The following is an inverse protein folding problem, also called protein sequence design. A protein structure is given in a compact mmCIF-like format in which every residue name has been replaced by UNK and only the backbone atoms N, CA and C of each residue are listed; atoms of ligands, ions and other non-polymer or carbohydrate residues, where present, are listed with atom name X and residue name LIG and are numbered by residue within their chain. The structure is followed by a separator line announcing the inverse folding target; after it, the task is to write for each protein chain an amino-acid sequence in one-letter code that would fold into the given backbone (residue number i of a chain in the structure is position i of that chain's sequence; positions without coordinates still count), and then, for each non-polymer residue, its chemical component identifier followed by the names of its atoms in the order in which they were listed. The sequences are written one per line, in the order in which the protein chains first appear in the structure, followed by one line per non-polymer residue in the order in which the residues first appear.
data_IF_990885175126
#
_entry.id   IF_990885175126
#
_cell.length_a   1.000
_cell.length_b   1.000
_cell.length_c   1.000
_cell.angle_alpha   90.00
_cell.angle_beta   90.00
_cell.angle_gamma   90.00
#
_symmetry.space_group_name_H-M   'P 1'
#
loop_
_entity.id
_entity.type
_entity.pdbx_description
1 polymer ?
#
# COMPACT_ATOMS: atom_id res chain seq x y z
N UNK A 1 -4.10 -5.70 1.83
CA UNK A 1 -4.43 -4.59 0.99
C UNK A 1 -5.99 -4.16 0.34
N UNK A 2 -5.72 -4.80 -0.79
CA UNK A 2 -6.92 -3.92 -2.17
C UNK A 2 -8.40 -4.29 -2.18
N UNK A 3 -8.60 -5.66 -1.24
CA UNK A 3 -9.81 -6.68 -1.32
C UNK A 3 -10.44 -5.85 -0.37
N UNK A 4 -9.51 -5.91 1.46
CA UNK A 4 -9.85 -5.60 2.41
C UNK A 4 -9.28 -4.48 3.05
N UNK A 5 -9.16 -3.04 2.55
CA UNK A 5 -8.23 -1.95 3.36
C UNK A 5 -8.67 -1.12 4.33
N UNK A 6 -10.27 -1.53 5.14
CA UNK A 6 -10.80 -1.53 5.99
C UNK A 6 -9.77 -1.88 7.41
N UNK A 7 -9.41 -3.41 6.85
CA UNK A 7 -9.08 -4.48 7.86
C UNK A 7 -7.45 -3.98 8.05
N UNK A 8 -7.08 -3.65 7.26
CA UNK A 8 -5.34 -4.17 7.37
C UNK A 8 -4.97 -2.32 7.65
N UNK A 9 -4.23 -2.09 8.24
CA UNK A 9 -3.44 -0.63 8.67
C UNK A 9 -2.15 -0.50 7.74
N UNK A 10 -1.33 -1.28 7.02
CA UNK A 10 -0.40 -1.34 6.48
C UNK A 10 -0.07 -3.12 5.77
N UNK A 11 0.40 -2.75 4.30
CA UNK A 11 1.20 -4.04 3.95
C UNK A 11 2.34 -3.99 3.46
N UNK A 12 3.13 -5.49 3.90
CA UNK A 12 4.50 -5.28 3.17
C UNK A 12 4.85 -6.53 2.24
N UNK A 13 5.35 -6.63 1.00
CA UNK A 13 5.53 -7.12 -0.20
C UNK A 13 6.74 -7.46 -0.64
N UNK A 14 7.75 -8.81 -0.74
CA UNK A 14 8.24 -9.08 -0.96
C UNK A 14 8.43 -9.90 -2.38
N UNK A 15 9.25 -10.18 -3.44
CA UNK A 15 9.23 -10.09 -5.17
C UNK A 15 7.74 -10.55 -5.25
N UNK A 16 6.88 -9.71 -5.46
CA UNK A 16 5.75 -9.97 -4.88
C UNK A 16 4.71 -9.86 -6.63
N UNK A 17 3.94 -9.71 -6.92
CA UNK A 17 3.22 -9.43 -7.57
C UNK A 17 1.82 -7.51 -7.90
N UNK A 18 1.58 -7.25 -8.75
CA UNK A 18 0.41 -6.48 -8.86
C UNK A 18 -1.06 -6.77 -8.35
N UNK A 19 -1.88 -6.52 -7.38
CA UNK A 19 -2.86 -6.91 -7.03
C UNK A 19 -3.82 -7.10 -8.73
N UNK A 20 -4.39 -8.29 -8.64
CA UNK A 20 -4.70 -8.70 -9.89
C UNK A 20 -4.54 -8.66 -11.22
N UNK A 21 -3.51 -8.83 -11.50
CA UNK A 21 -2.55 -9.31 -12.85
C UNK A 21 -2.50 -11.02 -13.06
N UNK A 22 -3.00 -11.72 -11.91
CA UNK A 22 -2.98 -13.58 -12.05
C UNK A 22 -4.18 -13.70 -12.21
N UNK A 23 -4.97 -14.25 -12.92
CA UNK A 23 -6.35 -14.74 -12.69
C UNK A 23 -6.16 -15.87 -13.48
N UNK A 24 -5.57 -16.59 -13.94
CA UNK A 24 -5.18 -18.38 -14.15
C UNK A 24 -4.04 -18.61 -14.31
N UNK A 25 -3.23 -19.58 -14.42
CA UNK A 25 -2.23 -20.04 -14.49
C UNK A 25 -1.16 -19.51 -15.17
N UNK A 26 -1.63 -19.38 -16.41
CA UNK A 26 -1.04 -18.38 -17.62
C UNK A 26 -0.77 -17.48 -16.95
N UNK A 27 -1.39 -16.59 -16.87
CA UNK A 27 -1.44 -14.96 -16.71
C UNK A 27 -0.24 -15.00 -15.31
N UNK A 28 -0.40 -16.18 -14.49
CA UNK A 28 0.43 -15.83 -13.43
C UNK A 28 2.00 -16.31 -13.72
N UNK A 29 2.31 -17.06 -14.71
CA UNK A 29 2.99 -17.70 -14.91
C UNK A 29 3.94 -16.25 -16.08
N UNK A 30 3.29 -15.43 -16.94
CA UNK A 30 3.75 -14.52 -17.86
C UNK A 30 3.80 -13.38 -16.49
N UNK A 31 3.13 -13.12 -15.42
CA UNK A 31 2.83 -12.05 -14.74
C UNK A 31 4.43 -11.90 -13.84
N UNK A 32 4.68 -13.41 -13.80
CA UNK A 32 6.21 -13.68 -12.99
C UNK A 32 7.31 -13.15 -13.88
N UNK A 33 7.18 -13.78 -15.16
CA UNK A 33 8.74 -13.94 -15.65
C UNK A 33 8.57 -12.45 -16.66
N UNK A 34 7.38 -11.63 -17.00
CA UNK A 34 7.50 -10.52 -17.85
C UNK A 34 7.02 -9.12 -16.87
N UNK A 35 6.04 -9.51 -15.84
CA UNK A 35 5.74 -8.80 -15.24
C UNK A 35 4.10 -8.29 -16.05
N UNK A 36 3.23 -7.88 -14.88
CA UNK A 36 1.99 -7.37 -15.42
C UNK A 36 1.99 -6.58 -16.88
N UNK A 37 1.17 -6.55 -17.55
CA UNK A 37 0.37 -5.13 -18.67
C UNK A 37 0.44 -3.92 -17.91
N UNK A 38 1.40 -3.46 -19.01
CA UNK A 38 2.17 -2.37 -19.10
C UNK A 38 0.76 -0.94 -18.81
N UNK A 39 -0.35 -1.07 -19.57
CA UNK A 39 -1.19 -0.13 -19.99
C UNK A 39 -2.37 -0.41 -20.48
N UNK A 40 -3.75 -0.20 -19.61
CA UNK A 40 -4.79 -0.20 -19.85
C UNK A 40 -6.14 -1.18 -19.54
N UNK A 41 -5.77 -2.23 -18.75
CA UNK A 41 -6.69 -3.01 -18.19
C UNK A 41 -7.11 -3.10 -16.89
N UNK A 42 -5.86 -2.43 -15.97
CA UNK A 42 -6.31 -2.10 -14.84
C UNK A 42 -7.34 -1.58 -13.74
N UNK A 43 -8.57 -0.72 -14.94
CA UNK A 43 -9.40 -0.18 -14.85
C UNK A 43 -10.61 -0.97 -14.35
N UNK A 44 -10.54 -2.68 -15.09
CA UNK A 44 -11.58 -2.99 -15.48
C UNK A 44 -11.74 -4.16 -14.47
N UNK A 45 -10.62 -4.18 -13.58
CA UNK A 45 -10.77 -5.13 -12.45
C UNK A 45 -11.44 -4.26 -11.21
N UNK A 46 -13.06 -4.43 -11.44
CA UNK A 46 -13.96 -3.19 -10.67
C UNK A 46 -14.13 -4.23 -9.15
N UNK A 47 -13.71 -3.57 -8.64
CA UNK A 47 -13.49 -4.11 -6.97
C UNK A 47 -15.12 -4.09 -6.37
N UNK A 48 -15.49 -4.53 -6.31
CA UNK A 48 -17.29 -4.77 -5.99
C UNK A 48 -16.78 -3.81 -4.81
N UNK A 49 -17.65 -2.83 -4.23
CA UNK A 49 -17.22 -2.15 -3.17
C UNK A 49 -16.35 -0.79 -2.91
N UNK A 50 -15.52 -0.45 -4.54
CA UNK A 50 -14.65 0.72 -4.07
C UNK A 50 -15.61 1.53 -4.54
N UNK A 51 -16.53 1.90 -3.50
CA UNK A 51 -17.83 3.36 -3.05
C UNK A 51 -17.08 3.79 -2.23
N UNK A 52 -16.12 4.80 -2.71
CA UNK A 52 -16.31 6.51 -1.90
C UNK A 52 -15.60 5.95 -0.74
N UNK A 53 -14.35 7.13 -1.14
CA UNK A 53 -13.26 6.52 -0.11
C UNK A 53 -12.81 5.10 0.78
N UNK A 54 -12.28 4.36 0.22
CA UNK A 54 -11.77 3.14 0.68
C UNK A 54 -10.14 3.54 1.16
N UNK A 55 -10.15 3.76 2.40
CA UNK A 55 -8.59 4.00 3.27
C UNK A 55 -7.25 3.87 2.64
N UNK A 56 -6.11 4.60 2.43
CA UNK A 56 -4.96 4.70 1.87
C UNK A 56 -4.43 3.34 2.79
N UNK A 57 -3.90 2.26 2.40
CA UNK A 57 -2.94 1.47 3.07
C UNK A 57 -1.70 1.63 2.45
N UNK A 58 -0.75 2.24 4.00
CA UNK A 58 0.29 2.36 3.36
C UNK A 58 1.22 0.96 2.66
N UNK A 59 2.11 1.30 2.22
CA UNK A 59 2.86 -0.09 1.58
C UNK A 59 4.07 0.26 1.20
N UNK A 60 4.98 -0.87 1.81
CA UNK A 60 6.37 -1.59 1.78
C UNK A 60 6.38 -2.30 0.76
N UNK A 61 7.53 -2.14 0.30
CA UNK A 61 7.59 -3.41 -1.18
C UNK A 61 9.46 -3.59 -1.35
N UNK A 62 9.73 -4.83 -1.10
CA UNK A 62 10.71 -5.30 -1.54
C UNK A 62 11.21 -6.15 -2.25
N UNK A 63 12.27 -5.87 -3.40
CA UNK A 63 12.69 -7.11 -4.47
C UNK A 63 14.05 -6.78 -4.74
N UNK A 64 14.67 -7.91 -4.92
CA UNK A 64 16.06 -8.06 -5.19
C UNK A 64 15.85 -7.89 -7.09
N UNK A 65 17.33 -7.19 -7.73
CA UNK A 65 17.09 -6.57 -8.73
C UNK A 65 17.80 -7.87 -9.47
N UNK A 66 18.03 -8.99 -9.02
CA UNK A 66 18.48 -10.16 -9.93
C UNK A 66 17.50 -11.30 -9.57
N UNK A 67 16.46 -11.05 -9.37
CA UNK A 67 15.15 -11.97 -9.27
C UNK A 67 14.96 -12.62 -10.73
N UNK A 68 15.07 -13.94 -10.94
CA UNK A 68 14.80 -14.48 -11.61
C UNK A 68 13.36 -15.50 -11.69
N UNK A 69 12.86 -15.31 -10.51
CA UNK A 69 11.73 -16.28 -10.55
C UNK A 69 10.42 -15.43 -10.81
N UNK A 70 10.14 -14.02 -9.93
CA UNK A 70 9.67 -12.83 -10.32
C UNK A 70 10.24 -11.38 -10.50
N UNK A 71 10.33 -11.22 -11.82
CA UNK A 71 10.94 -10.50 -12.30
C UNK A 71 10.88 -9.04 -11.65
N UNK A 72 12.01 -8.60 -11.35
CA UNK A 72 11.79 -7.12 -10.55
C UNK A 72 11.07 -6.42 -11.08
N UNK A 73 10.98 -5.85 -12.23
CA UNK A 73 9.83 -4.94 -12.89
C UNK A 73 8.50 -4.83 -12.02
N UNK A 74 8.40 -6.11 -11.28
CA UNK A 74 6.63 -6.61 -10.64
C UNK A 74 6.48 -5.45 -9.43
N UNK A 75 8.07 -5.53 -9.02
CA UNK A 75 7.81 -4.44 -7.49
C UNK A 75 7.71 -2.99 -8.33
N UNK A 76 8.36 -2.41 -9.44
CA UNK A 76 7.94 -1.16 -9.62
C UNK A 76 5.96 -0.74 -10.18
N UNK A 77 5.63 -2.16 -10.86
CA UNK A 77 4.66 -1.76 -10.90
C UNK A 77 3.81 -2.10 -9.86
N UNK A 78 4.02 -2.68 -8.69
CA UNK A 78 2.88 -2.63 -7.54
C UNK A 78 3.11 -1.13 -7.38
N UNK A 79 4.38 -0.20 -6.89
CA UNK A 79 4.47 0.98 -6.43
C UNK A 79 3.65 1.97 -7.92
N UNK A 80 3.28 1.15 -9.02
CA UNK A 80 2.85 2.43 -10.10
C UNK A 80 0.76 1.97 -9.85
N UNK A 81 0.40 0.70 -9.39
CA UNK A 81 -0.81 0.10 -9.16
C UNK A 81 -0.99 1.26 -8.06
N UNK A 82 -0.23 1.40 -6.69
CA UNK A 82 -0.62 1.69 -5.72
C UNK A 82 -1.05 3.01 -6.07
N UNK A 83 0.42 3.99 -6.49
CA UNK A 83 -0.10 5.55 -6.80
C UNK A 83 -0.99 5.59 -7.89
N UNK A 84 -1.42 4.67 -9.00
CA UNK A 84 -2.48 5.19 -9.46
C UNK A 84 -4.41 5.14 -8.84
N UNK A 85 -3.96 4.43 -8.13
CA UNK A 85 -5.84 4.32 -7.23
C UNK A 85 -5.69 5.35 -6.42
N UNK A 86 -4.63 5.73 -5.93
CA UNK A 86 -4.58 7.13 -4.82
C UNK A 86 -4.54 8.24 -5.50
N UNK A 87 -4.00 8.71 -6.52
CA UNK A 87 -3.51 10.13 -7.39
C UNK A 87 -4.96 10.60 -7.64
N UNK A 88 -6.01 9.82 -7.61
CA UNK A 88 -7.43 10.57 -7.73
C UNK A 88 -8.50 10.90 -7.17
N UNK A 89 -8.00 10.07 -5.62
CA UNK A 89 -9.23 11.08 -4.66
C UNK A 89 -9.02 12.58 -4.37
N UNK A 90 -9.51 13.43 -5.38
CA UNK A 90 -9.26 14.67 -4.98
C UNK A 90 -9.74 15.20 -3.97
N UNK A 91 -9.47 16.79 -2.92
CA UNK A 91 -9.99 17.13 -2.09
C UNK A 91 -10.44 17.06 -0.97
N UNK A 92 -10.72 15.20 -0.83
CA UNK A 92 -11.61 14.74 0.48
C UNK A 92 -10.48 13.77 1.20
N UNK A 93 -9.14 13.43 0.85
CA UNK A 93 -8.48 12.41 1.21
C UNK A 93 -7.12 13.21 1.45
N UNK A 94 -6.74 12.46 2.76
CA UNK A 94 -5.95 13.67 3.18
C UNK A 94 -4.40 12.80 2.94
N UNK A 95 -4.08 11.74 2.01
CA UNK A 95 -3.34 11.05 1.71
C UNK A 95 -2.95 11.46 0.37
N UNK A 96 -2.83 12.37 0.20
CA UNK A 96 -2.93 13.15 -0.98
C UNK A 96 -0.88 13.03 -1.22
N UNK A 97 -0.23 12.07 -1.80
CA UNK A 97 0.78 11.95 -2.19
C UNK A 97 1.83 13.43 -2.45
N UNK A 98 2.78 13.40 -1.70
CA UNK A 98 3.71 14.46 -1.80
C UNK A 98 4.24 14.06 -3.31
N UNK A 99 4.62 15.11 -3.97
CA UNK A 99 5.22 15.24 -5.58
C UNK A 99 6.72 14.48 -5.23
N UNK A 100 7.57 15.05 -4.33
CA UNK A 100 8.76 14.55 -3.95
C UNK A 100 9.07 13.06 -3.22
N UNK A 101 9.86 12.43 -3.71
CA UNK A 101 10.23 11.20 -3.25
C UNK A 101 11.52 11.52 -2.85
N UNK A 102 11.94 10.57 -1.83
CA UNK A 102 13.24 10.79 -1.30
C UNK A 102 13.59 9.10 -1.29
N UNK A 103 14.84 9.96 -2.11
CA UNK A 103 15.78 8.53 -2.27
C UNK A 103 17.14 7.88 -1.03
N UNK A 104 17.30 7.15 -0.82
CA UNK A 104 18.34 6.70 0.21
C UNK A 104 19.16 5.66 -0.50
N UNK A 105 20.20 5.44 -0.76
CA UNK A 105 21.32 4.11 -0.85
C UNK A 105 21.97 3.50 0.71
N UNK A 106 21.95 2.52 0.50
CA UNK A 106 22.59 2.21 1.55
C UNK A 106 23.28 0.52 1.35
N UNK A 107 24.10 0.15 2.17
CA UNK A 107 25.23 -1.04 2.50
C UNK A 107 24.61 -1.79 3.48
N UNK A 108 24.54 -3.35 3.29
CA UNK A 108 24.90 -3.92 4.39
C UNK A 108 26.46 -4.29 4.52
N UNK A 109 27.00 -4.36 5.34
CA UNK A 109 27.91 -4.81 5.80
C UNK A 109 28.16 -6.25 5.55
N UNK A 110 29.78 -6.06 4.67
CA UNK A 110 29.83 -7.02 3.57
C UNK A 110 28.80 -7.93 2.78
N UNK A 111 27.65 -7.41 2.48
CA UNK A 111 26.44 -7.53 2.27
C UNK A 111 26.03 -7.01 0.94
N UNK A 112 24.76 -6.84 0.58
CA UNK A 112 24.33 -6.40 -0.69
C UNK A 112 24.14 -4.43 -0.16
N UNK A 113 24.05 -3.75 -1.49
CA UNK A 113 23.86 -2.42 -1.40
C UNK A 113 22.57 -2.79 -1.93
N UNK A 114 21.57 -1.74 -1.19
CA UNK A 114 20.35 -1.35 -1.34
C UNK A 114 19.99 0.04 -1.61
N UNK A 115 18.83 0.19 -2.71
CA UNK A 115 18.09 1.37 -2.62
C UNK A 115 16.60 1.62 -2.10
N UNK A 116 16.13 2.74 -1.69
CA UNK A 116 14.66 2.42 -0.92
C UNK A 116 14.36 3.96 -1.58
N UNK A 117 13.10 4.20 -1.96
CA UNK A 117 12.81 5.07 -2.47
C UNK A 117 11.27 5.31 -1.46
N UNK A 118 11.18 6.33 -1.09
CA UNK A 118 10.26 6.51 -0.05
C UNK A 118 8.88 7.75 -0.07
N UNK A 119 7.84 7.51 -0.60
CA UNK A 119 6.97 8.38 -0.95
C UNK A 119 6.28 9.35 0.27
N UNK A 120 5.72 9.86 0.69
CA UNK A 120 5.06 10.73 1.78
C UNK A 120 3.91 11.24 1.59
N UNK A 121 2.81 11.69 2.22
CA UNK A 121 1.44 12.09 2.16
C UNK A 121 2.20 13.44 2.21
N UNK A 122 0.70 14.36 2.18
CA UNK A 122 1.14 15.83 2.64
C UNK A 122 1.36 16.72 3.86
N UNK A 123 1.13 15.32 4.84
CA UNK A 123 1.64 15.87 6.02
C UNK A 123 3.46 15.71 6.77
N UNK A 124 3.91 14.62 5.57
CA UNK A 124 5.70 14.24 5.76
C UNK A 124 5.56 12.90 6.10
N UNK A 125 4.16 12.35 7.04
CA UNK A 125 4.49 10.80 7.04
C UNK A 125 4.56 9.86 5.58
N UNK A 126 5.32 9.15 5.76
CA UNK A 126 5.92 8.07 4.76
C UNK A 126 4.62 7.01 4.48
N UNK A 127 4.29 6.51 3.32
CA UNK A 127 3.12 6.15 3.11
C UNK A 127 3.54 4.89 2.31
N UNK A 128 4.33 4.63 1.25
CA UNK A 128 4.91 4.56 0.74
C UNK A 128 6.27 3.68 0.43
N UNK A 129 7.00 2.77 0.59
CA UNK A 129 8.38 2.49 0.63
C UNK A 129 9.09 1.46 -0.57
N UNK A 130 9.62 2.06 -1.36
CA UNK A 130 9.93 0.60 -2.55
C UNK A 130 11.69 0.65 -2.09
N UNK A 131 12.06 -1.22 -1.94
CA UNK A 131 13.61 -1.53 -1.99
C UNK A 131 13.75 -2.43 -2.64
N UNK A 132 14.93 -2.17 -3.60
CA UNK A 132 15.74 -2.57 -3.94
C UNK A 132 16.68 -2.96 -3.61
N UNK A 133 17.15 -4.46 -3.48
CA UNK A 133 18.09 -5.24 -2.91
C UNK A 133 18.83 -5.59 -4.17
N UNK A 134 20.23 -4.51 -4.14
CA UNK A 134 21.40 -4.73 -5.50
C UNK A 134 21.93 -6.22 -5.20
N UNK A 135 21.78 -6.73 -6.68
CA UNK A 135 22.49 -8.33 -6.59
C UNK A 135 21.68 -9.41 -5.64
N UNK A 136 20.41 -9.23 -5.33
CA UNK A 136 19.76 -9.86 -4.26
C UNK A 136 18.92 -11.20 -5.38
N UNK A 137 18.84 -12.37 -5.51
CA UNK A 137 17.82 -13.30 -6.20
C UNK A 137 16.22 -12.99 -5.91
N UNK A 138 15.84 -14.54 -5.84
CA UNK A 138 14.22 -14.53 -5.68
C UNK A 138 14.41 -15.49 -4.20
N UNK A 139 14.92 -14.36 -3.02
CA UNK A 139 15.24 -15.26 -1.67
C UNK A 139 14.82 -14.24 -0.68
N UNK A 140 14.42 -14.02 0.53
CA UNK A 140 13.67 -13.27 1.27
C UNK A 140 15.14 -12.23 1.97
N UNK A 141 14.88 -10.97 1.69
CA UNK A 141 15.92 -10.26 2.10
C UNK A 141 16.17 -10.15 4.00
N UNK A 142 17.60 -10.67 4.03
CA UNK A 142 18.19 -10.85 5.70
C UNK A 142 17.52 -12.23 6.07
N UNK A 143 17.36 -12.06 7.54
CA UNK A 143 16.97 -13.53 7.82
C UNK A 143 17.85 -14.24 8.05
N UNK A 144 17.68 -15.62 8.84
CA UNK A 144 18.72 -16.59 8.65
C UNK A 144 19.59 -17.21 8.01
N UNK A 145 21.01 -17.46 7.89
CA UNK A 145 21.94 -18.24 6.89
C UNK A 145 21.47 -19.87 6.92
N UNK A 146 20.35 -20.18 8.06
CA UNK A 146 19.74 -21.92 8.19
C UNK A 146 18.44 -21.87 7.29
N UNK A 147 18.03 -20.86 6.31
CA UNK A 147 17.07 -20.28 5.83
C UNK A 147 17.05 -21.14 4.04
N UNK A 148 16.40 -21.64 3.57
CA UNK A 148 16.53 -22.55 2.61
C UNK A 148 16.21 -21.06 1.30
N UNK A 149 15.53 -20.29 1.62
CA UNK A 149 14.79 -19.28 0.99
C UNK A 149 15.41 -17.68 1.18
N UNK A 150 16.09 -17.42 2.14
CA UNK A 150 16.62 -16.41 2.91
C UNK A 150 18.24 -15.75 1.92
N UNK A 151 18.37 -14.90 1.63
CA UNK A 151 19.65 -14.12 1.48
C UNK A 151 19.95 -13.07 2.73
N UNK A 152 20.90 -13.66 3.80
CA UNK A 152 21.41 -13.22 5.02
C UNK A 152 21.88 -11.99 4.75
N UNK A 153 22.70 -11.68 3.53
CA UNK A 153 23.33 -10.84 3.13
C UNK A 153 22.75 -9.47 2.43
N UNK A 154 21.45 -9.35 2.53
CA UNK A 154 20.49 -8.50 2.56
C UNK A 154 20.12 -7.62 3.68
N UNK A 155 19.36 -6.31 3.66
CA UNK A 155 18.77 -5.77 4.36
C UNK A 155 18.00 -6.64 5.42
N UNK A 156 17.66 -6.29 6.68
CA UNK A 156 16.53 -7.21 7.16
C UNK A 156 15.40 -6.66 6.68
N UNK A 157 15.08 -7.61 6.16
CA UNK A 157 13.05 -6.89 5.36
C UNK A 157 12.42 -7.04 6.60
N UNK A 158 12.29 -7.90 7.31
CA UNK A 158 11.64 -8.12 7.79
C UNK A 158 11.54 -7.21 9.61
N UNK A 159 12.43 -6.64 9.78
CA UNK A 159 12.86 -5.56 11.04
C UNK A 159 12.50 -4.75 10.12
N UNK A 160 12.42 -4.02 8.70
CA UNK A 160 12.28 -2.93 8.06
C UNK A 160 10.82 -3.07 8.29
N UNK A 161 9.73 -3.81 7.72
CA UNK A 161 8.20 -4.19 7.37
C UNK A 161 7.84 -4.05 9.06
N UNK A 162 8.22 -4.64 9.85
CA UNK A 162 7.80 -4.48 11.31
C UNK A 162 7.68 -3.06 11.61
N UNK A 163 8.95 -2.04 11.40
CA UNK A 163 9.37 -0.65 11.90
C UNK A 163 7.89 -0.02 11.04
N UNK A 164 7.59 -0.20 9.64
CA UNK A 164 7.01 0.30 8.67
C UNK A 164 5.40 -0.05 9.50
N UNK A 165 5.26 -0.75 10.00
CA UNK A 165 3.66 -1.27 10.41
C UNK A 165 3.60 -0.61 11.87
N UNK A 166 4.89 -0.28 12.40
CA UNK A 166 4.34 0.11 14.00
C UNK A 166 4.12 2.17 13.61
N UNK A 167 4.86 2.84 12.24
CA UNK A 167 4.94 3.77 12.24
C UNK A 167 3.24 4.04 11.40
N UNK A 168 2.60 2.98 11.04
CA UNK A 168 0.91 2.59 10.62
C UNK A 168 0.05 1.98 11.73
N UNK A 169 -0.26 2.58 12.89
CA UNK A 169 -1.01 1.90 13.95
C UNK A 169 -2.73 2.28 12.59
N UNK A 170 -3.33 1.49 12.82
CA UNK A 170 -4.79 1.26 12.63
C UNK A 170 -5.22 2.49 14.11
N UNK A 171 -5.44 3.66 13.41
CA UNK A 171 -6.05 4.72 14.31
C UNK A 171 -7.89 4.20 15.03
N UNK A 172 -8.29 3.56 15.50
CA UNK A 172 -9.65 3.54 16.28
C UNK A 172 -10.54 5.01 15.54
N UNK A 173 -11.31 4.31 14.88
CA UNK A 173 -12.43 5.48 14.16
C UNK A 173 -12.93 5.89 15.76
N UNK A 174 -12.62 7.18 15.93
CA UNK A 174 -13.10 8.21 17.09
C UNK A 174 -14.43 7.82 16.85
N UNK A 175 -15.60 7.58 17.31
CA UNK A 175 -16.76 6.99 17.64
C UNK A 175 -17.55 7.94 17.27
N UNK A 176 -17.72 8.14 16.60
CA UNK A 176 -19.22 9.07 16.05
C UNK A 176 -20.32 8.88 17.13
N UNK A 177 -20.38 9.81 17.72
CA UNK A 177 -21.60 9.85 18.90
C UNK A 177 -22.48 9.90 18.16
N UNK A 178 -23.66 8.77 18.35
CA UNK A 178 -24.55 8.77 17.89
C UNK A 178 -25.87 9.98 18.03
N UNK A 179 -25.53 10.75 16.55
CA UNK A 179 -26.80 11.77 17.25
C UNK A 179 -27.96 11.61 16.78
N UNK A 180 -28.67 11.10 18.35
CA UNK A 180 -29.88 11.10 18.41
C UNK A 180 -31.11 12.00 17.60
N UNK A 181 -31.69 11.30 16.72
CA UNK A 181 -33.19 12.19 16.48
C UNK A 181 -33.62 12.59 17.20
N UNK A 182 -33.71 14.04 17.82
CA UNK A 182 -34.72 14.57 18.30
C UNK A 182 -36.20 14.50 18.02
N UNK A 183 -36.83 13.91 18.28
CA UNK A 183 -38.11 14.15 18.08
C UNK A 183 -38.81 15.87 18.32
N UNK A 184 -39.44 16.71 17.15
CA UNK A 184 -39.93 17.51 17.13
C UNK A 184 -41.07 17.52 18.14
N UNK A 185 -40.83 18.62 19.28
CA UNK A 185 -41.81 18.47 20.07
C UNK A 185 -42.65 19.79 18.79
N UNK A 186 -43.94 19.54 18.58
CA UNK A 186 -44.74 20.17 17.98
C UNK A 186 -45.64 20.88 18.70
N UNK A 187 -45.18 22.54 18.33
CA UNK A 187 -45.91 23.70 19.14
C UNK A 187 -47.13 23.68 18.66
N UNK A 188 -48.02 23.87 19.73
CA UNK A 188 -49.41 23.94 19.66
C UNK A 188 -49.74 25.49 19.69
N UNK A 189 -49.80 26.42 18.96
CA UNK A 189 -50.04 27.47 18.87
C UNK A 189 -51.86 28.12 18.81
N UNK A 190 -52.03 28.54 19.68
CA UNK A 190 -53.80 28.76 19.58
C UNK A 190 -53.66 29.86 18.91
N UNK A 191 -55.02 30.49 17.73
CA UNK A 191 -55.31 31.68 17.62
C UNK A 191 -55.90 32.52 18.34
N UNK A 192 -55.54 33.86 18.44
CA UNK A 192 -56.31 35.18 19.14
C UNK A 192 -57.36 35.41 17.98
N UNK A 193 -58.29 35.80 17.94
CA UNK A 193 -59.26 36.93 17.49
C UNK A 193 -58.99 38.31 17.98
N UNK A 194 -59.37 39.32 16.84
CA UNK A 194 -59.14 40.59 17.29
C UNK A 194 -60.82 40.97 17.58
N UNK A 195 -60.64 42.42 17.91
CA UNK A 195 -61.56 43.06 19.11
C UNK A 195 -62.72 42.75 18.89
#
# INVERSE_FOLDING_TARGET
GMTYPDLYAAVGIHSGLPYAVAHDLPSALTAMKEGGPTHGRQRDAGVPGAERCSPVVPTIVFHGDRDTKVHPRNGDQVIAQWTAIHAHDGEHNKARLDPQVTLQRGQVPDGHAYTRATYHDANGQAILEQWWVHGAGHAWSGGSSSGSYTDPRGPDAAKEMIRFFYEHPRREAAERPYAGRRAGRAGHTAPQQPP
#
